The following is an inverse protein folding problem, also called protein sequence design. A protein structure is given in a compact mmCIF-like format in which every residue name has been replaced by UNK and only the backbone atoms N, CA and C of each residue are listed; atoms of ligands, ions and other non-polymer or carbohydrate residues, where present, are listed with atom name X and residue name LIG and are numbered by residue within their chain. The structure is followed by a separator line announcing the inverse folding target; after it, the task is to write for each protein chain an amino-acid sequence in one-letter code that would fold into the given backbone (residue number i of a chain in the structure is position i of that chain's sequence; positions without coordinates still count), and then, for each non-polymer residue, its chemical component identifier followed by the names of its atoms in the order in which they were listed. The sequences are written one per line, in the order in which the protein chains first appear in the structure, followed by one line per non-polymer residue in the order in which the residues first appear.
data_IF_173437254472
#
_entry.id   IF_173437254472
#
_cell.length_a   1.000
_cell.length_b   1.000
_cell.length_c   1.000
_cell.angle_alpha   90.00
_cell.angle_beta   90.00
_cell.angle_gamma   90.00
#
_symmetry.space_group_name_H-M   'P 1'
#
loop_
_entity.id
_entity.type
_entity.pdbx_description
1 polymer ?
#
# COMPACT_ATOMS: atom_id res chain seq x y z
N UNK A 1 -6.87 4.55 21.24
CA UNK A 1 -5.38 3.76 19.91
C UNK A 1 -5.34 3.88 18.09
N UNK A 2 -4.61 4.20 17.64
CA UNK A 2 -4.84 4.43 16.02
C UNK A 2 -5.01 2.86 15.52
N UNK A 3 -5.18 3.01 14.45
CA UNK A 3 -5.18 1.59 14.16
C UNK A 3 -3.74 0.89 13.53
N UNK A 4 -2.78 1.35 13.02
CA UNK A 4 -1.23 1.20 13.51
C UNK A 4 -0.73 0.69 14.69
N UNK A 5 -1.46 1.06 16.02
CA UNK A 5 -0.84 -0.06 16.69
C UNK A 5 -1.54 -0.91 17.28
N UNK A 6 -1.89 -1.92 16.15
CA UNK A 6 -2.36 -3.54 15.94
C UNK A 6 -1.35 -4.39 15.63
N UNK A 7 -0.35 -3.97 15.41
CA UNK A 7 0.94 -4.02 14.54
C UNK A 7 2.13 -4.04 15.64
N UNK A 8 3.34 -5.35 15.48
CA UNK A 8 4.17 -5.23 16.14
C UNK A 8 5.21 -4.03 15.75
N UNK A 9 5.31 -3.88 14.57
CA UNK A 9 5.96 -3.05 13.74
C UNK A 9 5.38 -2.16 12.84
N UNK A 10 5.37 -0.85 13.10
CA UNK A 10 4.55 0.57 12.60
C UNK A 10 5.45 1.30 12.51
N UNK A 11 5.05 2.60 11.37
CA UNK A 11 5.88 3.64 11.93
C UNK A 11 4.90 4.62 12.37
N UNK A 12 5.43 5.53 13.19
CA UNK A 12 4.49 6.04 14.14
C UNK A 12 4.96 7.46 13.49
N UNK A 13 3.90 8.13 12.47
CA UNK A 13 3.97 9.22 12.20
C UNK A 13 3.75 10.54 12.95
N UNK A 14 4.61 11.83 12.75
CA UNK A 14 4.08 13.06 13.04
C UNK A 14 3.00 13.72 12.02
N UNK A 15 2.38 14.58 12.25
CA UNK A 15 1.19 14.82 11.20
C UNK A 15 2.26 15.80 9.60
N UNK A 16 3.52 16.24 9.75
CA UNK A 16 4.56 16.62 8.92
C UNK A 16 5.01 15.43 8.10
N UNK A 17 4.97 14.39 8.92
CA UNK A 17 5.59 12.94 8.09
C UNK A 17 4.31 12.42 7.56
N UNK A 18 3.36 12.61 8.14
CA UNK A 18 2.04 12.02 7.37
C UNK A 18 1.72 12.41 6.07
N UNK A 19 1.36 13.81 6.09
CA UNK A 19 1.35 15.01 5.18
C UNK A 19 2.94 14.73 4.00
N UNK A 20 3.75 14.37 4.41
CA UNK A 20 5.07 14.39 3.77
C UNK A 20 5.24 12.75 2.74
N UNK A 21 4.57 11.56 3.32
CA UNK A 21 4.53 10.44 2.34
C UNK A 21 2.90 10.34 1.88
N UNK A 22 1.92 10.90 2.20
CA UNK A 22 0.70 10.60 2.05
C UNK A 22 -0.15 11.39 1.10
N UNK A 23 0.22 12.87 1.18
CA UNK A 23 -0.44 13.82 0.42
C UNK A 23 -0.26 13.39 -1.12
N UNK A 24 -1.08 13.28 -2.50
CA UNK A 24 -1.06 12.88 -3.58
C UNK A 24 0.01 14.04 -4.32
N UNK A 25 0.80 13.65 -4.61
CA UNK A 25 1.74 14.05 -5.81
C UNK A 25 2.01 13.14 -7.14
N UNK A 26 1.28 14.09 -8.46
CA UNK A 26 1.41 13.02 -9.84
C UNK A 26 2.75 12.53 -9.92
N UNK A 27 2.65 11.56 -10.38
CA UNK A 27 3.62 10.15 -10.82
C UNK A 27 4.74 9.71 -9.79
N UNK A 28 4.07 10.02 -8.34
CA UNK A 28 4.75 9.69 -7.50
C UNK A 28 3.97 9.13 -5.98
N UNK A 29 2.83 9.46 -5.83
CA UNK A 29 2.40 8.35 -4.60
C UNK A 29 0.71 9.56 -4.67
N UNK A 30 -0.35 8.31 -5.07
CA UNK A 30 -1.85 8.79 -5.21
C UNK A 30 -2.40 8.10 -3.77
N UNK A 31 -3.15 8.96 -2.99
CA UNK A 31 -4.09 8.48 -1.66
C UNK A 31 -5.66 9.21 -2.09
N UNK A 32 -6.34 8.31 -1.31
CA UNK A 32 -7.81 8.34 -1.69
C UNK A 32 -8.25 8.25 -0.45
N UNK A 33 -9.29 8.92 0.09
CA UNK A 33 -10.36 8.88 1.25
C UNK A 33 -11.84 8.65 0.60
N UNK A 34 -12.42 7.57 2.04
CA UNK A 34 -13.73 7.24 1.55
C UNK A 34 -14.01 8.69 3.14
N UNK A 35 -15.47 9.19 2.56
CA UNK A 35 -15.80 10.50 3.42
C UNK A 35 -17.34 9.94 3.56
N UNK A 36 -17.85 10.19 4.53
CA UNK A 36 -19.33 9.67 4.80
C UNK A 36 -19.74 11.11 4.56
N UNK A 37 -21.34 10.62 3.48
CA UNK A 37 -21.60 11.90 3.51
C UNK A 37 -22.48 12.36 4.01
N UNK A 38 -22.99 11.97 5.01
CA UNK A 38 -24.07 12.34 6.44
C UNK A 38 -22.73 13.07 7.12
N UNK A 39 -22.17 12.56 7.88
CA UNK A 39 -21.20 13.76 9.04
C UNK A 39 -20.05 13.90 8.26
N UNK A 40 -19.48 14.29 6.99
CA UNK A 40 -18.86 14.45 6.44
C UNK A 40 -17.38 13.99 6.93
N UNK A 41 -17.33 12.97 7.76
CA UNK A 41 -15.54 12.34 8.72
C UNK A 41 -15.05 11.20 7.44
N UNK A 42 -13.75 11.67 7.93
CA UNK A 42 -13.02 10.32 6.49
C UNK A 42 -12.83 9.37 7.59
N UNK A 43 -13.20 8.27 7.32
CA UNK A 43 -13.94 6.98 7.50
C UNK A 43 -12.60 5.72 7.15
N UNK A 44 -12.19 5.96 5.97
CA UNK A 44 -10.97 5.14 5.29
C UNK A 44 -10.10 5.68 4.40
N UNK A 45 -9.02 5.19 4.11
CA UNK A 45 -8.10 5.21 3.16
C UNK A 45 -7.14 5.01 2.47
N UNK A 46 -6.74 4.67 1.50
CA UNK A 46 -6.04 4.28 0.50
C UNK A 46 -4.53 5.11 -0.06
N UNK A 47 -3.88 4.51 -0.33
CA UNK A 47 -2.28 5.25 -0.94
C UNK A 47 -1.51 4.07 -1.58
N UNK A 48 -1.41 4.38 -2.75
CA UNK A 48 -0.04 3.68 -3.58
C UNK A 48 0.98 4.41 -4.28
N UNK A 49 2.47 4.08 -4.37
CA UNK A 49 3.54 4.73 -5.03
C UNK A 49 3.55 4.30 -6.68
N UNK A 50 4.10 5.53 -7.36
CA UNK A 50 4.52 4.94 -8.47
C UNK A 50 5.79 4.34 -8.58
N UNK A 51 6.24 3.25 -9.29
CA UNK A 51 7.42 2.97 -9.30
C UNK A 51 7.86 2.13 -10.20
N UNK A 52 8.17 3.13 -11.69
CA UNK A 52 8.23 2.82 -12.95
C UNK A 52 9.86 1.69 -13.10
N UNK A 53 9.49 0.19 -14.13
CA UNK A 53 10.89 0.10 -13.92
C UNK A 53 10.96 -0.13 -15.81
N UNK A 54 12.51 -0.03 -16.11
CA UNK A 54 12.77 -0.10 -17.55
C UNK A 54 12.75 -1.49 -18.05
N UNK A 55 11.87 -2.01 -18.98
CA UNK A 55 11.97 -2.96 -19.94
C UNK A 55 12.76 -3.12 -20.37
N UNK A 56 13.61 -4.01 -20.45
CA UNK A 56 15.01 -4.61 -21.13
C UNK A 56 14.59 -5.26 -22.37
N UNK A 57 15.95 -4.93 -23.39
CA UNK A 57 15.23 -5.35 -24.80
C UNK A 57 13.88 -6.05 -25.06
N UNK A 58 12.95 -5.22 -25.13
CA UNK A 58 11.53 -5.29 -25.83
C UNK A 58 11.60 -4.33 -26.97
N UNK A 59 10.63 -4.21 -28.43
CA UNK A 59 10.90 -3.91 -29.35
C UNK A 59 9.32 -2.48 -29.19
N UNK A 60 8.29 -2.60 -28.68
CA UNK A 60 7.34 -1.94 -28.65
C UNK A 60 7.22 -0.87 -27.46
N UNK A 61 7.03 -1.65 -25.94
CA UNK A 61 7.31 -1.27 -24.79
C UNK A 61 8.53 -0.85 -23.38
N UNK A 62 8.63 0.25 -23.26
CA UNK A 62 10.39 0.41 -22.73
C UNK A 62 10.06 0.83 -20.99
N UNK A 63 8.74 0.96 -20.70
CA UNK A 63 8.51 1.25 -19.25
C UNK A 63 7.48 0.16 -19.06
N UNK A 64 7.64 -0.29 -17.96
CA UNK A 64 6.40 -0.78 -17.11
C UNK A 64 6.23 -0.01 -15.78
N UNK A 65 4.76 0.63 -15.87
CA UNK A 65 4.28 1.78 -14.47
C UNK A 65 3.47 0.51 -13.97
N UNK A 66 4.39 0.38 -12.79
CA UNK A 66 3.88 0.07 -11.80
C UNK A 66 3.19 0.84 -10.48
N UNK A 67 2.57 0.40 -9.96
CA UNK A 67 1.99 1.09 -8.54
C UNK A 67 1.98 -0.07 -7.36
N UNK A 68 2.53 0.19 -6.58
CA UNK A 68 2.61 -0.34 -5.04
C UNK A 68 1.87 -0.25 -4.06
N UNK A 69 1.01 -0.47 -3.55
CA UNK A 69 0.38 -0.56 -2.34
C UNK A 69 0.91 -0.06 -1.23
N UNK A 70 0.63 1.35 -0.72
CA UNK A 70 1.48 1.96 0.51
C UNK A 70 0.64 1.64 1.91
N UNK A 71 -0.44 2.60 1.64
CA UNK A 71 -1.14 2.23 3.03
C UNK A 71 -2.73 1.90 2.82
N UNK A 72 -2.87 1.06 3.89
CA UNK A 72 -5.21 1.06 3.32
C UNK A 72 -5.12 0.90 5.01
N UNK A 73 -6.21 1.70 5.42
CA UNK A 73 -6.86 1.33 6.55
C UNK A 73 -8.23 1.36 6.24
N UNK A 74 -8.96 0.88 6.82
CA UNK A 74 -10.89 0.73 6.70
C UNK A 74 -11.01 0.85 8.14
N UNK A 75 -12.50 1.39 8.49
CA UNK A 75 -12.93 1.35 9.79
C UNK A 75 -14.50 1.30 9.46
N UNK A 76 -15.36 1.91 8.28
CA UNK A 76 -16.32 1.47 8.11
C UNK A 76 -16.59 0.72 6.78
N UNK A 77 -15.88 0.53 5.78
CA UNK A 77 -16.01 -0.39 4.17
C UNK A 77 -15.14 -1.76 4.70
N UNK A 78 -15.72 -2.38 4.29
CA UNK A 78 -14.37 -3.89 4.10
C UNK A 78 -13.24 -3.71 3.52
N UNK A 79 -12.26 -3.79 3.90
CA UNK A 79 -10.37 -3.44 3.09
C UNK A 79 -10.81 -4.10 1.89
N UNK A 80 -11.15 -5.04 1.57
CA UNK A 80 -11.48 -5.74 0.39
C UNK A 80 -12.10 -4.55 -0.78
N UNK A 81 -13.18 -3.82 -0.14
CA UNK A 81 -13.59 -3.17 -1.16
C UNK A 81 -12.59 -1.32 -1.67
N UNK A 82 -12.32 -1.15 -0.60
CA UNK A 82 -11.13 -0.09 -0.83
C UNK A 82 -9.83 -0.35 -1.50
N UNK A 83 -9.63 -1.67 -1.18
CA UNK A 83 -8.40 -2.06 -2.05
C UNK A 83 -8.74 -2.97 -3.43
N UNK A 84 -9.61 -2.84 -4.10
CA UNK A 84 -10.89 -3.00 -4.91
C UNK A 84 -10.55 -1.70 -5.74
N UNK A 85 -11.13 -0.71 -5.36
CA UNK A 85 -11.12 0.68 -5.78
C UNK A 85 -9.85 1.40 -6.15
N UNK A 86 -8.70 0.94 -5.05
CA UNK A 86 -7.11 1.38 -5.48
C UNK A 86 -6.54 0.50 -6.82
N UNK A 87 -7.32 -0.64 -7.02
CA UNK A 87 -7.07 -1.50 -8.68
C UNK A 87 -7.60 -0.71 -9.93
N UNK A 88 -8.78 -0.04 -9.33
CA UNK A 88 -9.76 0.65 -10.60
C UNK A 88 -8.89 2.18 -10.55
N UNK A 89 -8.67 2.52 -9.18
CA UNK A 89 -7.89 4.05 -9.54
C UNK A 89 -6.32 3.91 -10.23
N UNK A 90 -5.72 2.94 -10.14
CA UNK A 90 -4.28 2.49 -10.74
C UNK A 90 -4.59 2.28 -11.78
N UNK A 91 -5.44 1.49 -12.20
CA UNK A 91 -5.73 1.56 -13.82
C UNK A 91 -5.97 3.03 -14.59
N UNK A 92 -7.11 3.80 -14.04
CA UNK A 92 -7.52 4.99 -14.66
C UNK A 92 -6.52 5.82 -14.88
N UNK A 93 -5.41 5.87 -13.75
CA UNK A 93 -4.14 6.20 -13.95
C UNK A 93 -3.19 5.86 -14.69
N UNK A 94 -3.51 5.23 -15.71
CA UNK A 94 -2.25 4.46 -16.52
C UNK A 94 -1.59 3.63 -15.98
N UNK A 95 -1.07 3.05 -14.87
CA UNK A 95 -0.57 1.71 -14.55
C UNK A 95 -1.04 0.48 -15.30
N UNK A 96 0.03 -0.18 -15.36
CA UNK A 96 0.28 -1.44 -16.10
C UNK A 96 0.36 -2.60 -14.63
N UNK A 97 0.41 -2.64 -13.87
CA UNK A 97 0.86 -3.40 -12.69
C UNK A 97 0.24 -2.78 -11.46
N UNK A 98 -0.35 -3.68 -10.51
CA UNK A 98 -0.62 -3.45 -9.03
C UNK A 98 0.26 -4.18 -8.28
N UNK A 99 1.05 -3.63 -7.52
CA UNK A 99 1.53 -4.28 -6.44
C UNK A 99 1.71 -4.45 -4.87
N UNK A 100 1.53 -5.62 -4.21
CA UNK A 100 1.28 -5.23 -2.70
C UNK A 100 2.35 -6.14 -2.13
N UNK A 101 2.97 -6.02 -0.67
CA UNK A 101 3.66 -6.48 0.35
C UNK A 101 2.52 -7.37 1.03
N UNK A 102 2.84 -8.88 1.01
CA UNK A 102 2.03 -9.88 2.15
C UNK A 102 2.11 -9.58 3.80
N UNK A 103 1.88 -7.80 3.64
CA UNK A 103 1.86 -7.26 5.10
C UNK A 103 0.78 -7.42 5.85
N UNK A 104 0.38 -6.91 7.05
CA UNK A 104 -0.62 -6.51 8.14
C UNK A 104 -1.93 -7.12 7.75
N UNK A 105 -1.60 -8.34 7.47
CA UNK A 105 -2.77 -9.35 7.34
C UNK A 105 -3.87 -9.52 5.68
N UNK A 106 -3.22 -8.61 4.73
CA UNK A 106 -3.44 -8.08 2.93
C UNK A 106 -3.51 -9.49 2.65
N UNK A 107 -2.95 -10.95 2.49
CA UNK A 107 -3.10 -11.39 1.92
C UNK A 107 -4.55 -12.65 2.10
N UNK A 108 -4.93 -11.95 2.91
CA UNK A 108 -6.62 -12.47 3.23
C UNK A 108 -7.24 -11.84 2.01
N UNK A 109 -7.47 -10.92 0.75
CA UNK A 109 -8.24 -10.53 0.23
C UNK A 109 -7.41 -10.34 -1.07
N UNK A 110 -5.62 -11.07 -1.15
CA UNK A 110 -5.33 -11.15 -2.36
C UNK A 110 -6.30 -12.30 -3.49
N UNK A 111 -6.35 -13.48 -2.90
CA UNK A 111 -7.17 -14.42 -4.03
C UNK A 111 -7.84 -14.05 -4.68
N UNK A 112 -9.11 -13.18 -3.89
CA UNK A 112 -10.02 -12.59 -4.49
C UNK A 112 -9.99 -11.28 -5.34
N UNK A 113 -8.80 -10.66 -5.28
CA UNK A 113 -8.63 -9.30 -6.19
C UNK A 113 -8.13 -9.87 -7.23
N UNK A 114 -8.11 -11.18 -7.42
CA UNK A 114 -6.76 -11.66 -7.92
C UNK A 114 -5.09 -11.88 -8.51
N UNK A 115 -4.77 -11.44 -7.60
CA UNK A 115 -3.42 -11.33 -6.89
C UNK A 115 -2.45 -12.50 -7.20
N UNK A 116 -0.89 -12.77 -8.00
CA UNK A 116 -0.49 -13.55 -7.75
C UNK A 116 0.84 -13.51 -6.87
N UNK A 117 1.57 -14.32 -6.84
CA UNK A 117 2.31 -14.54 -5.68
C UNK A 117 3.78 -13.96 -6.74
N UNK A 118 4.55 -13.45 -6.73
CA UNK A 118 5.75 -12.98 -7.57
C UNK A 118 6.84 -13.79 -6.98
N UNK A 119 8.19 -13.58 -7.92
CA UNK A 119 9.42 -14.28 -7.57
C UNK A 119 10.35 -13.82 -6.20
N UNK A 120 9.69 -12.47 -5.92
CA UNK A 120 10.31 -11.82 -5.58
C UNK A 120 10.02 -11.98 -3.38
N UNK A 121 10.94 -11.96 -2.62
CA UNK A 121 11.05 -11.92 -1.23
C UNK A 121 11.79 -10.73 -1.00
N UNK A 122 11.08 -10.20 -0.34
CA UNK A 122 11.77 -8.83 0.94
C UNK A 122 11.93 -9.06 2.17
N UNK A 123 12.97 -9.16 2.67
CA UNK A 123 13.43 -9.51 3.88
C UNK A 123 13.58 -7.89 5.00
N UNK A 124 13.51 -7.81 5.74
CA UNK A 124 13.28 -7.29 7.12
C UNK A 124 14.30 -6.98 8.46
N UNK A 125 15.40 -6.30 8.22
CA UNK A 125 16.43 -6.13 9.21
C UNK A 125 16.53 -5.08 10.03
N UNK A 126 16.88 -5.27 11.17
CA UNK A 126 16.69 -3.75 11.93
C UNK A 126 18.49 -3.86 12.63
N UNK A 127 18.74 -2.71 12.07
CA UNK A 127 20.31 -2.40 12.77
C UNK A 127 20.27 -2.08 14.38
N UNK A 128 21.26 -2.69 14.85
CA UNK A 128 21.53 -2.22 16.69
C UNK A 128 19.99 -2.30 17.30
N UNK A 129 18.82 -3.76 17.05
CA UNK A 129 17.77 -3.54 17.77
C UNK A 129 17.55 -5.47 17.75
N UNK A 130 17.68 -5.80 19.07
CA UNK A 130 16.92 -7.34 19.48
C UNK A 130 15.64 -7.24 19.27
N UNK A 131 14.86 -8.21 18.75
CA UNK A 131 13.47 -8.56 19.46
C UNK A 131 13.06 -9.95 19.00
N UNK A 132 12.02 -10.35 19.37
CA UNK A 132 11.38 -11.64 18.79
C UNK A 132 11.17 -11.78 17.42
N UNK A 133 11.16 -13.29 17.16
CA UNK A 133 11.24 -13.27 15.10
C UNK A 133 9.60 -12.13 15.11
N UNK A 134 9.42 -11.49 14.41
CA UNK A 134 7.98 -11.49 13.85
C UNK A 134 7.42 -11.68 12.59
N UNK A 135 6.09 -11.82 12.68
CA UNK A 135 5.40 -12.58 11.41
C UNK A 135 4.83 -11.50 10.56
N UNK A 136 4.67 -11.61 8.97
CA UNK A 136 4.64 -10.56 8.17
C UNK A 136 3.17 -10.23 8.91
N UNK A 137 2.35 -10.59 8.96
CA UNK A 137 0.85 -10.22 9.41
C UNK A 137 0.87 -9.23 11.06
N UNK A 138 2.52 -9.42 11.18
CA UNK A 138 2.28 -8.23 12.46
C UNK A 138 3.09 -7.35 12.19
N UNK A 139 3.76 -7.10 10.81
CA UNK A 139 4.38 -5.73 10.12
C UNK A 139 3.70 -5.32 9.20
N UNK A 140 3.45 -4.11 9.81
CA UNK A 140 2.51 -2.87 8.97
C UNK A 140 3.98 -1.70 8.44
N UNK A 141 4.81 -2.03 8.23
CA UNK A 141 5.93 -0.84 7.69
C UNK A 141 6.23 -1.36 6.13
N UNK A 142 5.95 -0.37 5.35
CA UNK A 142 5.75 -0.25 4.19
C UNK A 142 7.76 0.78 3.92
N UNK A 143 8.23 0.38 3.41
CA UNK A 143 9.33 0.97 3.08
C UNK A 143 9.77 1.12 1.42
N UNK A 144 10.18 1.93 1.08
CA UNK A 144 10.56 2.66 -0.44
C UNK A 144 11.94 2.95 -0.79
#
# INVERSE_FOLDING_TARGET
MGYLDQFDMHIDMTEDEFAHWLMPREGVTYSYVVEDPESHEITDMISFYCLPSSIISHPAHKTLNAAYLFFAAAAKTAIIDILQDALVFARQNGFDVFNALDLARHSEFFKDLKFHIGDGELHYHLYNWKCRPMAKETNALVLL
#
